data_IF_865164187659
#
_entry.id   IF_865164187659
#
_cell.length_a   1.000
_cell.length_b   1.000
_cell.length_c   1.000
_cell.angle_alpha   90.00
_cell.angle_beta   90.00
_cell.angle_gamma   90.00
#
_symmetry.space_group_name_H-M   'P 1'
#
loop_
_entity.id
_entity.type
_entity.pdbx_description
1 polymer ?
#
# COMPACT_ATOMS: atom_id res chain seq x y z
N UNK A 1 -18.46 -5.21 -3.25
CA UNK A 1 -17.11 -4.75 -3.14
C UNK A 1 -17.09 -3.50 -4.49
N UNK A 2 -15.84 -2.48 -3.97
CA UNK A 2 -15.69 -1.66 -4.70
C UNK A 2 -14.54 -2.29 -5.58
N UNK A 3 -14.51 -2.43 -7.06
CA UNK A 3 -13.28 -2.44 -7.79
C UNK A 3 -12.21 -1.56 -7.79
N UNK A 4 -11.47 -1.67 -7.64
CA UNK A 4 -10.41 -0.25 -8.37
C UNK A 4 -9.74 -1.24 -9.09
N UNK A 5 -8.81 -0.33 -9.96
CA UNK A 5 -7.94 -0.80 -11.20
C UNK A 5 -6.40 0.75 -10.96
N UNK A 6 -5.18 0.33 -10.51
CA UNK A 6 -4.49 1.48 -10.90
C UNK A 6 -3.27 0.71 -12.14
N UNK A 7 -2.90 1.65 -13.47
CA UNK A 7 -2.06 1.31 -14.08
C UNK A 7 -0.95 2.72 -13.46
N UNK A 8 0.52 1.71 -13.34
CA UNK A 8 1.94 2.77 -12.52
C UNK A 8 2.27 3.39 -14.18
N UNK A 9 2.21 4.59 -14.07
CA UNK A 9 2.96 5.29 -15.24
C UNK A 9 4.30 5.76 -14.73
N UNK A 10 4.85 5.63 -13.23
CA UNK A 10 5.77 5.79 -12.67
C UNK A 10 5.94 5.06 -11.80
N UNK A 11 7.69 4.28 -11.06
CA UNK A 11 7.31 3.62 -9.69
C UNK A 11 6.79 4.20 -8.73
N UNK A 12 5.57 3.21 -8.24
CA UNK A 12 4.59 3.70 -7.31
C UNK A 12 4.33 2.68 -6.29
N UNK A 13 4.52 3.20 -5.47
CA UNK A 13 3.74 2.41 -3.94
C UNK A 13 2.32 2.55 -3.62
N UNK A 14 1.67 1.66 -3.52
CA UNK A 14 0.42 1.23 -3.40
C UNK A 14 -0.32 0.40 -2.19
N UNK A 15 -1.35 1.27 -1.64
CA UNK A 15 -1.88 0.18 -0.56
C UNK A 15 -3.50 0.45 -0.69
N UNK A 16 -4.24 -0.86 -0.46
CA UNK A 16 -5.37 -1.46 -0.98
C UNK A 16 -5.95 -1.81 0.56
N UNK A 17 -7.13 -1.50 1.43
CA UNK A 17 -7.38 -1.90 2.64
C UNK A 17 -8.99 -1.50 2.44
N UNK A 18 -9.44 -1.99 3.68
CA UNK A 18 -10.83 -1.24 4.11
C UNK A 18 -11.40 -0.70 4.62
N UNK A 19 -9.80 0.98 5.33
CA UNK A 19 -9.69 1.79 5.38
C UNK A 19 -9.35 2.05 6.88
N UNK A 20 -9.63 0.67 7.74
CA UNK A 20 -9.73 0.22 9.01
C UNK A 20 -8.82 -0.74 9.39
N UNK A 21 -8.13 -1.72 8.92
CA UNK A 21 -7.17 -2.56 8.99
C UNK A 21 -6.52 -2.66 7.70
N UNK A 22 -5.21 -3.19 8.06
CA UNK A 22 -3.98 -3.22 6.89
C UNK A 22 -3.32 -4.03 7.28
N UNK A 23 -3.20 -5.30 6.30
CA UNK A 23 -2.13 -6.67 6.82
C UNK A 23 -0.80 -6.55 5.61
N UNK A 24 0.08 -7.00 5.88
CA UNK A 24 1.13 -7.91 5.00
C UNK A 24 0.30 -8.08 3.84
N UNK A 25 0.57 -7.30 2.74
CA UNK A 25 0.13 -7.82 1.15
C UNK A 25 -1.49 -7.17 0.57
N UNK A 26 -1.64 -5.87 1.74
CA UNK A 26 -2.67 -4.87 1.39
C UNK A 26 -1.60 -3.82 0.50
N UNK A 27 -0.15 -4.22 0.63
CA UNK A 27 0.80 -2.73 0.09
C UNK A 27 1.28 -3.17 -0.59
N UNK A 28 2.14 -2.65 -1.11
CA UNK A 28 3.31 -3.01 -2.18
C UNK A 28 4.28 -2.22 -3.24
N UNK A 29 4.87 -2.46 -4.21
CA UNK A 29 5.80 -1.39 -5.29
C UNK A 29 5.16 -2.24 -6.09
N UNK A 30 5.00 -1.22 -7.41
CA UNK A 30 4.47 -1.14 -9.02
C UNK A 30 5.63 -0.86 -9.93
N UNK A 31 6.08 -1.21 -10.19
CA UNK A 31 7.10 -1.18 -11.37
C UNK A 31 5.93 -0.14 -12.60
N UNK A 32 6.58 0.75 -13.60
CA UNK A 32 6.01 1.37 -14.81
C UNK A 32 5.39 0.04 -15.59
N UNK A 33 4.02 0.58 -16.00
CA UNK A 33 2.96 -0.52 -16.87
C UNK A 33 2.84 -1.62 -16.09
N UNK A 34 2.59 -1.98 -14.76
CA UNK A 34 2.38 -2.64 -13.91
C UNK A 34 0.69 -2.08 -14.00
N UNK A 35 -0.46 -2.93 -13.86
CA UNK A 35 -1.54 -2.66 -13.23
C UNK A 35 -1.70 -3.58 -12.15
N UNK A 36 -2.37 -2.86 -10.59
CA UNK A 36 -3.04 -3.27 -9.38
C UNK A 36 -4.74 -3.41 -10.03
N UNK A 37 -4.79 -4.39 -9.77
CA UNK A 37 -5.93 -4.50 -9.65
C UNK A 37 -7.02 -5.14 -8.25
N UNK A 38 -7.85 -4.80 -7.82
CA UNK A 38 -8.11 -5.11 -6.01
C UNK A 38 -9.52 -4.67 -5.88
N UNK A 39 -10.29 -5.23 -5.07
CA UNK A 39 -11.68 -5.58 -4.20
C UNK A 39 -12.07 -4.83 -3.14
N UNK A 40 -10.61 -4.45 -2.73
CA UNK A 40 -10.58 -3.47 -1.39
C UNK A 40 -11.53 -2.33 -1.68
N UNK A 41 -11.93 -2.04 -0.16
CA UNK A 41 -12.67 -1.22 -0.48
C UNK A 41 -12.04 0.39 -0.92
N UNK A 42 -10.75 0.36 -0.26
CA UNK A 42 -10.26 1.99 -0.82
C UNK A 42 -8.77 1.29 -1.20
N UNK A 43 -8.41 2.04 -2.56
CA UNK A 43 -6.51 2.29 -3.25
C UNK A 43 -6.08 3.50 -2.98
N UNK A 44 -4.75 3.55 -2.28
CA UNK A 44 -3.91 4.80 -2.70
C UNK A 44 -2.98 4.32 -3.20
N UNK A 45 -1.88 5.33 -3.26
CA UNK A 45 -0.77 5.45 -3.88
C UNK A 45 0.06 6.88 -3.87
N UNK A 46 1.63 6.29 -3.79
CA UNK A 46 2.62 7.28 -2.66
C UNK A 46 3.80 7.24 -3.74
N UNK A 47 4.58 8.16 -3.63
CA UNK A 47 5.81 8.26 -4.31
C UNK A 47 6.58 7.36 -3.81
N UNK A 48 6.10 7.62 -2.69
CA UNK A 48 7.90 7.01 -1.62
C UNK A 48 7.27 6.07 -0.71
N UNK A 49 8.34 5.16 -0.55
CA UNK A 49 7.91 4.49 1.11
C UNK A 49 7.60 5.08 2.42
N UNK A 50 8.37 5.99 2.53
CA UNK A 50 7.92 6.73 3.58
C UNK A 50 6.38 7.54 3.92
N UNK A 51 6.15 7.53 2.94
CA UNK A 51 4.35 8.16 3.01
C UNK A 51 3.35 6.88 3.17
N UNK A 52 4.18 6.01 2.18
CA UNK A 52 3.22 4.74 2.45
C UNK A 52 3.20 4.39 4.04
N UNK A 53 4.46 4.43 4.73
CA UNK A 53 4.52 3.72 5.62
C UNK A 53 4.24 4.64 6.84
N UNK A 54 4.13 6.27 6.24
CA UNK A 54 3.37 7.24 7.42
C UNK A 54 1.76 6.36 7.61
N UNK A 55 0.96 6.69 6.07
CA UNK A 55 -0.12 5.85 6.27
C UNK A 55 -0.31 4.74 6.55
N UNK A 56 0.26 4.03 6.37
CA UNK A 56 0.17 2.46 7.50
C UNK A 56 0.22 2.61 9.03
N UNK A 57 1.12 3.57 9.27
CA UNK A 57 1.43 3.68 10.73
C UNK A 57 0.20 4.75 11.34
N UNK A 58 -0.41 5.12 10.20
CA UNK A 58 -1.57 6.69 10.95
C UNK A 58 -2.60 4.79 11.24
N UNK A 59 -3.23 3.93 9.68
CA UNK A 59 -4.21 3.41 10.24
C UNK A 59 -3.55 2.07 11.27
N UNK A 60 -3.23 1.76 11.42
CA UNK A 60 -2.29 0.89 12.75
C UNK A 60 -2.45 1.81 13.70
N UNK A 61 -2.24 2.72 13.54
CA UNK A 61 -1.92 3.43 15.83
C UNK A 61 -0.88 3.22 15.56
N UNK A 62 0.18 2.25 15.30
CA UNK A 62 1.55 1.90 15.52
C UNK A 62 2.83 2.44 15.10
N UNK A 63 3.21 3.67 15.59
CA UNK A 63 4.55 4.10 14.41
C UNK A 63 5.30 2.81 14.59
N UNK A 64 6.14 3.27 13.51
CA UNK A 64 7.31 2.00 13.04
C UNK A 64 6.59 0.32 12.99
N UNK A 65 5.03 0.29 12.79
CA UNK A 65 4.76 -1.10 12.50
C UNK A 65 5.21 -1.50 11.21
N UNK A 66 5.08 -0.48 10.38
CA UNK A 66 5.70 -0.59 8.75
C UNK A 66 7.43 -1.16 8.34
N UNK A 67 8.44 -0.72 9.28
CA UNK A 67 9.60 -0.45 9.34
C UNK A 67 9.97 -2.49 10.06
N UNK A 68 8.42 -3.38 10.54
CA UNK A 68 9.21 -4.41 11.21
C UNK A 68 9.82 -5.18 10.11
N UNK A 69 10.55 -6.30 10.01
CA UNK A 69 11.11 -6.70 9.27
C UNK A 69 10.05 -7.98 8.26
N UNK A 70 9.06 -8.38 9.27
CA UNK A 70 7.62 -9.10 8.98
C UNK A 70 7.06 -8.30 8.30
N UNK A 71 7.14 -6.99 7.99
CA UNK A 71 5.60 -6.30 7.73
C UNK A 71 6.28 -5.27 6.38
N UNK A 72 7.67 -4.89 6.10
CA UNK A 72 7.94 -4.26 5.63
C UNK A 72 8.19 -4.95 3.78
N UNK A 73 7.70 -3.90 2.91
CA UNK A 73 7.81 -4.28 1.52
C UNK A 73 9.37 -5.14 1.21
N UNK A 74 9.98 -6.67 0.71
CA UNK A 74 10.61 -7.33 0.55
C UNK A 74 11.36 -6.47 -0.52
N UNK A 75 13.24 -5.89 -0.19
CA UNK A 75 13.67 -5.39 -1.04
C UNK A 75 14.19 -6.68 -2.37
#
# INVERSE_FOLDING_TARGET
MSHHSFTATEPTYWLACDGTTVEKGNYGYLFTGFTLDTEQADLETFSTEAELATRIDTIKGIPGWYYLPENRIPE
#
